data_IF_264723116358
#
_entry.id   IF_264723116358
#
_cell.length_a   1.000
_cell.length_b   1.000
_cell.length_c   1.000
_cell.angle_alpha   90.00
_cell.angle_beta   90.00
_cell.angle_gamma   90.00
#
_symmetry.space_group_name_H-M   'P 1'
#
loop_
_entity.id
_entity.type
_entity.pdbx_description
1 polymer ?
#
# COMPACT_ATOMS: atom_id res chain seq x y z
N UNK A 1 -16.00 17.05 2.14
CA UNK A 1 -15.67 16.00 3.08
C UNK A 1 -14.57 15.50 3.36
N UNK A 2 -14.36 15.96 4.70
CA UNK A 2 -12.73 15.73 4.95
C UNK A 2 -12.28 14.24 5.26
N UNK A 3 -12.01 13.34 4.54
CA UNK A 3 -11.44 12.04 4.59
C UNK A 3 -10.87 11.95 5.78
N UNK A 4 -11.51 10.98 6.96
CA UNK A 4 -10.75 10.95 8.02
C UNK A 4 -9.84 10.45 7.98
N UNK A 5 -8.41 11.05 8.94
CA UNK A 5 -7.35 10.86 9.07
C UNK A 5 -7.82 9.71 9.76
N UNK A 6 -6.83 8.49 9.23
CA UNK A 6 -6.41 7.48 9.48
C UNK A 6 -5.05 8.11 10.54
N UNK A 7 -5.45 7.71 12.00
CA UNK A 7 -4.13 8.59 12.68
C UNK A 7 -3.53 6.54 12.76
N UNK A 8 -2.06 7.13 11.87
CA UNK A 8 -0.83 6.24 11.80
C UNK A 8 -0.34 6.85 13.26
N UNK A 9 -0.60 6.27 14.49
CA UNK A 9 -0.05 6.68 15.75
C UNK A 9 1.29 5.84 15.66
N UNK A 10 2.31 6.98 15.17
CA UNK A 10 3.55 6.57 15.04
C UNK A 10 4.17 4.76 14.86
N UNK A 11 3.40 4.58 13.51
CA UNK A 11 3.60 3.22 13.21
C UNK A 11 4.90 2.83 12.86
N UNK A 12 6.20 3.56 12.62
CA UNK A 12 7.83 3.20 12.49
C UNK A 12 8.20 1.59 12.72
N UNK A 13 7.68 1.22 14.07
CA UNK A 13 7.94 0.13 14.65
C UNK A 13 7.46 -1.16 14.63
N UNK A 14 6.00 -1.42 14.37
CA UNK A 14 4.95 -2.74 14.00
C UNK A 14 4.44 -2.49 12.57
N UNK A 15 4.98 -2.96 11.53
CA UNK A 15 4.31 -3.23 10.24
C UNK A 15 3.36 -3.74 10.34
N UNK A 16 2.04 -3.67 10.67
CA UNK A 16 0.99 -4.30 10.99
C UNK A 16 0.40 -5.00 9.25
N UNK A 17 -0.10 -5.99 9.83
CA UNK A 17 -0.50 -7.19 8.90
C UNK A 17 -2.28 -6.92 8.25
N UNK A 18 -2.06 -7.09 6.98
CA UNK A 18 -3.70 -6.79 6.40
C UNK A 18 -4.56 -7.58 6.75
N UNK A 19 -4.32 -8.75 7.25
CA UNK A 19 -5.07 -9.77 8.03
C UNK A 19 -5.38 -9.45 9.11
N UNK A 20 -4.89 -8.65 9.93
CA UNK A 20 -5.36 -7.98 11.43
C UNK A 20 -6.21 -7.21 11.18
N UNK A 21 -6.05 -5.69 10.15
CA UNK A 21 -6.83 -5.19 10.49
C UNK A 21 -8.41 -5.23 10.49
N UNK A 22 -9.17 -4.47 10.98
CA UNK A 22 -10.61 -4.60 10.97
C UNK A 22 -11.27 -4.10 9.53
N UNK A 23 -12.57 -4.99 9.85
CA UNK A 23 -12.98 -4.70 8.64
C UNK A 23 -13.60 -3.20 7.88
N UNK A 24 -13.45 -2.36 8.72
CA UNK A 24 -13.26 -1.14 8.22
C UNK A 24 -12.22 -0.55 7.74
N UNK A 25 -11.12 -0.84 8.82
CA UNK A 25 -9.71 -0.26 8.10
C UNK A 25 -9.37 -1.03 6.89
N UNK A 26 -10.27 -2.16 6.44
CA UNK A 26 -9.23 -3.06 5.07
C UNK A 26 -10.46 -2.41 4.13
N UNK A 27 -11.37 -2.00 4.12
CA UNK A 27 -12.37 -1.44 3.51
C UNK A 27 -11.88 0.03 3.03
N UNK A 28 -11.42 1.00 4.16
CA UNK A 28 -10.38 2.12 3.72
C UNK A 28 -9.55 1.80 2.93
N UNK A 29 -8.80 1.18 3.21
CA UNK A 29 -7.61 0.62 2.38
C UNK A 29 -7.54 0.02 0.40
N UNK A 30 -9.10 -0.20 0.69
CA UNK A 30 -9.59 -0.76 -0.50
C UNK A 30 -9.76 0.12 -1.36
N UNK A 31 -10.73 1.01 -0.52
CA UNK A 31 -11.09 2.89 -1.38
C UNK A 31 -9.35 2.91 -2.37
N UNK A 32 -8.72 2.99 -1.10
CA UNK A 32 -7.21 3.43 -1.08
C UNK A 32 -6.41 2.66 -2.52
N UNK A 33 -6.22 1.68 -2.86
CA UNK A 33 -5.93 0.60 -3.62
C UNK A 33 -6.70 1.35 -5.22
N UNK A 34 -8.04 1.11 -5.19
CA UNK A 34 -8.85 1.28 -6.20
C UNK A 34 -8.38 2.91 -6.73
N UNK A 35 -8.18 4.02 -6.05
CA UNK A 35 -7.53 5.43 -6.38
C UNK A 35 -6.61 5.47 -6.70
N UNK A 36 -5.45 4.41 -5.99
CA UNK A 36 -3.96 4.25 -6.85
C UNK A 36 -4.30 3.38 -8.10
N UNK A 37 -5.28 2.09 -8.20
CA UNK A 37 -5.11 2.02 -9.86
C UNK A 37 -6.05 2.54 -10.57
N UNK A 38 -6.76 3.89 -10.49
CA UNK A 38 -7.18 4.71 -11.48
C UNK A 38 -6.40 5.50 -11.47
N UNK A 39 -5.40 6.05 -10.60
CA UNK A 39 -4.40 7.17 -11.15
C UNK A 39 -3.36 6.50 -11.58
N UNK A 40 -2.79 5.39 -11.48
CA UNK A 40 -1.14 4.76 -11.83
C UNK A 40 -1.62 3.65 -12.61
N UNK A 41 -2.72 2.61 -12.52
CA UNK A 41 -2.63 1.42 -12.56
C UNK A 41 -2.49 1.51 -14.23
N UNK A 42 -2.82 1.76 -15.54
CA UNK A 42 -2.04 1.74 -16.77
C UNK A 42 -0.76 2.14 -16.90
N UNK A 43 -0.26 3.28 -16.09
CA UNK A 43 1.36 3.87 -16.20
C UNK A 43 1.96 2.20 -16.14
N UNK A 44 1.47 1.64 -14.49
CA UNK A 44 2.16 0.51 -13.48
C UNK A 44 2.28 -0.63 -14.39
N UNK A 45 1.50 -0.83 -15.51
CA UNK A 45 0.98 -1.91 -15.79
C UNK A 45 2.04 -1.75 -17.00
N UNK A 46 1.96 -0.72 -17.87
CA UNK A 46 2.82 -0.35 -19.21
C UNK A 46 4.52 -0.28 -19.05
N UNK A 47 5.02 0.08 -17.40
CA UNK A 47 6.03 0.21 -17.09
C UNK A 47 6.44 -1.17 -15.86
N UNK A 48 5.69 -2.21 -16.31
CA UNK A 48 5.91 -3.01 -14.82
C UNK A 48 6.28 -2.80 -13.85
N UNK A 49 5.76 -1.63 -13.00
CA UNK A 49 5.35 -1.49 -11.77
C UNK A 49 4.30 -2.45 -10.72
N UNK A 50 3.98 -3.43 -11.69
CA UNK A 50 2.88 -4.04 -10.79
C UNK A 50 3.88 -5.44 -9.93
N UNK A 51 3.46 -5.68 -8.73
CA UNK A 51 3.58 -6.62 -7.82
C UNK A 51 3.76 -8.06 -8.94
N UNK A 52 4.87 -9.03 -8.86
CA UNK A 52 5.35 -10.20 -9.98
C UNK A 52 4.11 -11.24 -9.15
N UNK A 53 3.71 -11.87 -9.96
CA UNK A 53 2.29 -12.82 -9.58
C UNK A 53 3.12 -13.88 -8.21
N UNK A 54 2.39 -14.28 -7.23
CA UNK A 54 3.15 -15.25 -6.10
C UNK A 54 3.69 -16.55 -6.86
N UNK A 55 4.97 -16.77 -6.43
CA UNK A 55 5.51 -18.31 -7.18
C UNK A 55 4.61 -19.62 -6.81
N UNK A 56 4.15 -19.27 -5.48
CA UNK A 56 2.92 -20.50 -5.32
C UNK A 56 1.62 -20.45 -5.53
N UNK A 57 0.98 -21.51 -6.18
CA UNK A 57 -0.41 -21.67 -6.63
C UNK A 57 -1.51 -21.45 -5.71
N UNK A 58 -0.67 -21.59 -4.13
CA UNK A 58 -1.85 -21.20 -2.91
C UNK A 58 -1.87 -19.94 -2.79
N UNK A 59 -1.19 -18.86 -3.57
CA UNK A 59 -1.25 -17.86 -3.10
C UNK A 59 -1.49 -17.17 -4.64
N UNK A 60 -2.08 -17.32 -5.42
CA UNK A 60 -2.63 -17.61 -6.89
C UNK A 60 -4.40 -17.09 -6.51
N UNK A 61 -4.51 -17.28 -5.90
CA UNK A 61 -6.50 -16.72 -5.60
C UNK A 61 -6.13 -15.39 -5.62
N UNK A 62 -7.44 -14.67 -6.22
CA UNK A 62 -7.82 -13.23 -6.17
C UNK A 62 -7.70 -12.67 -5.06
N UNK A 63 -7.82 -12.99 -4.08
CA UNK A 63 -8.29 -12.93 -2.49
C UNK A 63 -6.83 -12.90 -2.13
N UNK A 64 -5.90 -13.77 -2.46
CA UNK A 64 -4.15 -13.70 -1.52
C UNK A 64 -4.45 -12.97 -2.59
N UNK A 65 -3.60 -12.22 -4.26
CA UNK A 65 -3.61 -11.17 -4.51
C UNK A 65 -3.80 -9.66 -4.51
N UNK A 66 -5.26 -10.22 -3.96
CA UNK A 66 -5.65 -8.47 -3.36
C UNK A 66 -5.00 -8.18 -1.72
N UNK A 67 -4.89 -9.12 -0.79
CA UNK A 67 -4.48 -8.88 0.67
C UNK A 67 -2.98 -9.03 0.04
N UNK A 68 -2.25 -9.17 -0.74
CA UNK A 68 -0.67 -9.06 -1.20
C UNK A 68 -0.75 -7.43 -1.44
N UNK A 69 -1.71 -7.05 -2.54
CA UNK A 69 -1.70 -5.44 -3.36
C UNK A 69 -1.80 -4.40 -1.83
N UNK A 70 -3.13 -4.63 -1.11
CA UNK A 70 -3.37 -3.85 0.23
C UNK A 70 -2.16 -4.08 1.36
N UNK A 71 -1.42 -5.24 1.22
CA UNK A 71 -0.30 -4.96 2.36
C UNK A 71 0.80 -4.27 2.07
N UNK A 72 1.33 -4.45 0.56
CA UNK A 72 2.01 -3.30 -0.13
C UNK A 72 1.64 -2.13 0.29
N UNK A 73 0.79 -2.11 0.00
CA UNK A 73 -0.03 0.03 -0.38
C UNK A 73 0.09 0.18 1.40
N UNK A 74 -0.18 -0.42 2.35
CA UNK A 74 -0.16 -0.28 3.55
C UNK A 74 1.12 -0.37 4.38
N UNK A 75 2.47 -1.08 3.63
CA UNK A 75 4.00 -0.70 3.87
C UNK A 75 4.51 0.37 3.54
N UNK A 76 3.99 0.84 2.36
CA UNK A 76 4.40 1.77 1.48
C UNK A 76 3.89 2.91 1.99
N UNK A 77 2.82 2.77 3.15
CA UNK A 77 1.88 4.42 3.57
C UNK A 77 2.98 4.64 4.99
N UNK A 78 3.09 3.12 5.46
CA UNK A 78 4.25 3.66 6.56
C UNK A 78 5.50 4.04 6.47
N UNK A 79 6.23 3.84 5.47
CA UNK A 79 7.39 4.22 4.94
C UNK A 79 7.80 5.38 4.81
N UNK A 80 5.98 6.52 3.83
CA UNK A 80 6.21 7.37 3.63
C UNK A 80 6.11 8.47 4.59
N UNK A 81 5.73 7.77 5.77
CA UNK A 81 5.69 8.61 7.41
C UNK A 81 6.47 8.43 8.17
N UNK A 82 7.13 7.33 8.00
CA UNK A 82 8.68 7.24 8.46
C UNK A 82 9.97 7.78 8.32
N UNK A 83 9.62 8.18 6.91
CA UNK A 83 10.52 9.03 6.18
C UNK A 83 9.89 10.24 6.37
N UNK A 84 9.06 10.81 6.37
CA UNK A 84 8.23 12.28 6.83
C UNK A 84 8.59 12.70 8.52
N UNK A 85 8.94 11.92 9.57
CA UNK A 85 9.47 12.18 10.32
C UNK A 85 10.65 12.37 10.71
N UNK A 86 11.33 11.61 9.26
CA UNK A 86 12.69 11.72 9.84
C UNK A 86 13.40 12.87 8.72
N UNK A 87 12.51 13.25 7.62
CA UNK A 87 12.89 14.43 7.05
C UNK A 87 11.84 15.42 6.88
N UNK A 88 12.00 16.36 8.29
CA UNK A 88 10.41 17.30 8.09
C UNK A 88 10.54 18.63 7.09
N UNK A 89 11.61 18.43 6.40
CA UNK A 89 11.58 19.41 5.47
C UNK A 89 11.50 18.74 3.94
N UNK A 90 11.24 17.77 4.21
CA UNK A 90 10.49 16.89 2.75
C UNK A 90 9.35 16.72 2.62
N UNK A 91 8.39 16.04 1.92
CA UNK A 91 7.53 16.15 1.93
C UNK A 91 7.22 14.44 1.12
N UNK A 92 6.73 13.48 1.88
CA UNK A 92 6.72 12.01 1.29
C UNK A 92 5.11 11.44 1.19
N UNK A 93 4.94 10.66 -0.21
CA UNK A 93 3.61 10.88 -0.64
C UNK A 93 3.81 8.71 -0.33
N UNK A 94 2.88 8.02 -0.15
CA UNK A 94 2.36 6.76 -0.60
C UNK A 94 1.72 6.72 -2.13
N UNK A 95 1.27 8.36 -2.64
CA UNK A 95 0.32 8.32 -3.95
C UNK A 95 1.76 8.26 -4.80
N UNK A 96 1.98 7.22 -5.32
CA UNK A 96 3.31 7.49 -6.92
C UNK A 96 3.45 6.54 -7.08
N UNK A 97 3.23 5.87 -8.16
CA UNK A 97 3.53 4.62 -9.60
C UNK A 97 4.22 3.26 -8.78
N UNK A 98 4.78 3.12 -7.73
CA UNK A 98 5.51 2.63 -7.55
C UNK A 98 5.40 1.87 -6.10
N UNK A 99 4.36 2.06 -5.44
CA UNK A 99 3.15 2.20 -3.94
C UNK A 99 3.21 0.34 -3.82
N UNK A 100 3.22 -0.13 -4.90
CA UNK A 100 2.69 -1.65 -4.52
C UNK A 100 3.91 -2.28 -4.73
N UNK A 101 5.38 -1.49 -5.35
CA UNK A 101 6.65 -2.65 -4.84
C UNK A 101 7.09 -2.42 -3.85
N UNK A 102 7.94 -3.66 -3.42
CA UNK A 102 8.80 -3.79 -2.40
C UNK A 102 10.28 -3.84 -2.77
N UNK A 103 11.44 -4.25 -1.66
CA UNK A 103 12.83 -3.28 -2.39
C UNK A 103 13.22 -5.01 -3.15
N UNK A 104 12.25 -5.97 -3.12
CA UNK A 104 12.85 -6.70 -4.25
C UNK A 104 12.63 -6.51 -5.68
N UNK A 105 11.85 -5.84 -6.12
CA UNK A 105 11.33 -5.53 -7.30
C UNK A 105 12.03 -4.32 -8.00
#
# INVERSE_FOLDING_TARGET
MKFGAFVLASAAAARQSVVSLSSMEKAILGVELAEWENEFGSFATEHGLLPRAPATESARTEEAILDDKLQRLLDTKFEAELAQEQNPDAVFSWKNPFALLNEAE
#
